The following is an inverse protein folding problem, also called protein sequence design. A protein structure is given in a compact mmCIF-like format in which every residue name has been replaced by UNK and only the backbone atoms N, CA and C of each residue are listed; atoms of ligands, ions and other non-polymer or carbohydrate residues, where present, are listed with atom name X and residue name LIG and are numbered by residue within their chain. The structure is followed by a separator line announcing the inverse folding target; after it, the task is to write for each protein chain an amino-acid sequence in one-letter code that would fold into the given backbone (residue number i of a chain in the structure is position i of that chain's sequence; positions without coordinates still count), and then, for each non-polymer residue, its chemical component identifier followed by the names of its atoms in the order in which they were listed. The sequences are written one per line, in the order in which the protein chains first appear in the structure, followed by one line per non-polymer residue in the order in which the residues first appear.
data_IF_582203643462
#
_entry.id   IF_582203643462
#
_cell.length_a   1.000
_cell.length_b   1.000
_cell.length_c   1.000
_cell.angle_alpha   90.00
_cell.angle_beta   90.00
_cell.angle_gamma   90.00
#
_symmetry.space_group_name_H-M   'P 1'
#
loop_
_entity.id
_entity.type
_entity.pdbx_description
1 polymer ?
#
# COMPACT_ATOMS: atom_id res chain seq x y z
N UNK A 1 -1.48 12.89 -56.35
CA UNK A 1 -1.61 12.18 -55.77
C UNK A 1 -2.38 12.42 -54.47
N UNK A 2 -3.70 11.81 -54.68
CA UNK A 2 -4.20 11.56 -53.05
C UNK A 2 -4.02 10.91 -52.22
N UNK A 3 -3.73 12.09 -51.19
CA UNK A 3 -3.12 11.05 -49.60
C UNK A 3 -4.39 10.16 -49.66
N UNK A 4 -4.65 9.01 -49.25
CA UNK A 4 -5.59 7.99 -48.80
C UNK A 4 -5.88 8.11 -47.36
N UNK A 5 -6.57 9.01 -46.87
CA UNK A 5 -6.57 8.99 -45.16
C UNK A 5 -7.46 7.60 -44.85
N UNK A 6 -6.23 6.59 -44.16
CA UNK A 6 -7.15 5.29 -43.95
C UNK A 6 -8.72 6.08 -42.50
N UNK A 7 -9.21 5.48 -43.00
CA UNK A 7 -10.39 5.77 -41.95
C UNK A 7 -10.56 5.03 -40.53
N UNK A 8 -9.04 6.03 -39.86
CA UNK A 8 -9.45 4.87 -38.69
C UNK A 8 -10.92 4.44 -37.92
N UNK A 9 -10.92 3.15 -37.80
CA UNK A 9 -12.37 2.44 -37.33
C UNK A 9 -12.30 2.62 -36.33
N UNK A 10 -12.94 3.72 -35.35
CA UNK A 10 -13.37 3.69 -33.99
C UNK A 10 -14.21 2.64 -33.73
N UNK A 11 -13.25 1.32 -33.20
CA UNK A 11 -13.55 0.27 -32.64
C UNK A 11 -14.79 0.73 -31.62
N UNK A 12 -15.59 -0.27 -31.45
CA UNK A 12 -16.58 0.67 -30.21
C UNK A 12 -15.88 0.62 -28.82
N UNK A 13 -14.66 -0.47 -28.47
CA UNK A 13 -14.42 -0.11 -27.56
C UNK A 13 -12.90 0.71 -27.51
N UNK A 14 -13.27 1.96 -27.34
CA UNK A 14 -11.94 2.95 -26.79
C UNK A 14 -11.85 3.57 -26.00
N UNK A 15 -10.29 2.28 -25.02
CA UNK A 15 -10.24 1.97 -23.55
C UNK A 15 -9.30 3.70 -23.42
N UNK A 16 -10.32 3.99 -22.63
CA UNK A 16 -9.46 6.14 -22.17
C UNK A 16 -9.22 5.85 -21.19
N UNK A 17 -8.02 6.04 -20.83
CA UNK A 17 -7.12 6.27 -19.78
C UNK A 17 -7.87 7.03 -18.93
N UNK A 18 -8.50 6.88 -17.28
CA UNK A 18 -9.18 7.86 -16.62
C UNK A 18 -8.05 9.30 -16.26
N UNK A 19 -9.01 10.14 -16.31
CA UNK A 19 -8.03 10.93 -15.96
C UNK A 19 -7.76 11.09 -14.82
N UNK A 20 -6.74 11.90 -14.29
CA UNK A 20 -5.85 12.31 -12.63
C UNK A 20 -7.27 12.70 -11.44
N UNK A 21 -8.01 13.39 -11.78
CA UNK A 21 -9.85 13.50 -11.15
C UNK A 21 -10.88 12.17 -11.11
N UNK A 22 -10.54 11.61 -12.20
CA UNK A 22 -11.26 10.53 -12.63
C UNK A 22 -11.07 9.25 -11.30
N UNK A 23 -9.74 8.69 -11.61
CA UNK A 23 -9.03 8.02 -11.01
C UNK A 23 -8.84 8.39 -9.55
N UNK A 24 -8.79 9.87 -9.10
CA UNK A 24 -8.83 10.18 -7.48
C UNK A 24 -10.37 9.83 -6.71
N UNK A 25 -11.50 10.10 -7.51
CA UNK A 25 -12.90 9.80 -7.49
C UNK A 25 -12.77 8.41 -7.16
N UNK A 26 -12.37 7.61 -7.59
CA UNK A 26 -12.31 6.38 -8.16
C UNK A 26 -12.18 5.73 -7.10
N UNK A 27 -10.53 6.11 -6.16
CA UNK A 27 -10.10 5.79 -5.44
C UNK A 27 -10.77 6.02 -3.65
N UNK A 28 -11.05 7.35 -3.77
CA UNK A 28 -12.13 7.72 -2.78
C UNK A 28 -13.39 6.89 -2.46
N UNK A 29 -14.29 6.44 -3.54
CA UNK A 29 -15.41 5.72 -3.46
C UNK A 29 -15.31 4.57 -3.54
N UNK A 30 -14.32 3.99 -3.46
CA UNK A 30 -13.84 2.48 -3.25
C UNK A 30 -13.06 2.59 -1.85
N UNK A 31 -12.44 3.23 -0.81
CA UNK A 31 -11.99 3.41 0.47
C UNK A 31 -13.09 3.72 1.59
N UNK A 32 -14.33 4.35 0.69
CA UNK A 32 -15.13 4.80 1.62
C UNK A 32 -16.08 3.74 2.06
N UNK A 33 -16.40 1.96 2.00
CA UNK A 33 -16.33 1.21 2.91
C UNK A 33 -15.93 0.84 4.13
N UNK A 34 -14.19 1.24 4.21
CA UNK A 34 -13.64 1.10 5.26
C UNK A 34 -14.01 2.31 5.83
N UNK A 35 -14.30 3.31 5.67
CA UNK A 35 -13.97 4.50 6.27
C UNK A 35 -15.76 4.03 6.74
N UNK A 36 -16.40 3.78 6.18
CA UNK A 36 -18.01 3.40 6.87
C UNK A 36 -17.83 2.50 8.10
N UNK A 37 -17.43 1.67 7.30
CA UNK A 37 -16.87 0.06 9.09
C UNK A 37 -16.75 1.44 9.75
N UNK A 38 -15.52 1.83 10.28
CA UNK A 38 -15.09 2.40 11.11
C UNK A 38 -16.21 3.59 11.92
N UNK A 39 -17.15 3.86 11.34
CA UNK A 39 -17.88 5.12 11.53
C UNK A 39 -19.23 3.48 12.13
N UNK A 40 -19.68 2.49 11.87
CA UNK A 40 -20.39 1.72 12.20
C UNK A 40 -19.82 0.73 13.48
N UNK A 41 -18.75 1.05 13.61
CA UNK A 41 -17.30 0.59 14.58
C UNK A 41 -17.78 1.47 15.46
N UNK A 42 -18.14 2.50 15.68
CA UNK A 42 -17.45 3.28 16.92
C UNK A 42 -16.52 3.99 17.10
N UNK A 43 -15.62 3.81 15.96
CA UNK A 43 -13.82 4.61 15.81
C UNK A 43 -13.92 5.42 15.48
N UNK A 44 -14.46 6.70 16.36
CA UNK A 44 -14.48 8.01 16.11
C UNK A 44 -13.37 8.93 15.71
N UNK A 45 -12.64 8.70 16.62
CA UNK A 45 -11.28 9.04 16.99
C UNK A 45 -10.37 8.79 15.65
N UNK A 46 -10.91 7.77 15.47
CA UNK A 46 -10.05 6.99 13.88
C UNK A 46 -10.45 8.12 13.15
N UNK A 47 -11.47 8.11 12.52
CA UNK A 47 -12.58 9.17 11.70
C UNK A 47 -11.78 10.75 11.75
N UNK A 48 -12.02 11.42 13.11
CA UNK A 48 -11.40 12.31 13.52
C UNK A 48 -9.76 12.78 12.82
N UNK A 49 -8.86 11.41 13.08
CA UNK A 49 -7.62 11.76 12.49
C UNK A 49 -7.70 11.38 11.15
N UNK A 50 -8.80 10.83 10.10
CA UNK A 50 -8.29 10.56 8.94
C UNK A 50 -8.75 12.01 8.45
N UNK A 51 -9.92 12.70 8.93
CA UNK A 51 -10.27 14.01 8.41
C UNK A 51 -9.57 15.06 9.00
N UNK A 52 -8.58 15.60 9.94
CA UNK A 52 -7.31 15.72 10.66
C UNK A 52 -5.93 15.61 9.33
N UNK A 53 -5.74 14.62 9.20
CA UNK A 53 -4.92 14.22 8.54
C UNK A 53 -5.39 14.67 6.06
N UNK A 54 -6.72 15.19 6.14
CA UNK A 54 -7.29 15.38 4.78
C UNK A 54 -6.46 17.29 5.07
N UNK A 55 -7.51 17.78 6.00
CA UNK A 55 -7.30 18.81 6.32
C UNK A 55 -5.98 19.38 6.35
N UNK A 56 -5.13 18.83 6.93
CA UNK A 56 -3.38 19.39 6.67
C UNK A 56 -3.25 19.25 5.65
N UNK A 57 -3.33 18.13 4.36
CA UNK A 57 -2.30 18.16 3.30
C UNK A 57 -3.23 19.38 2.17
N UNK A 58 -4.91 19.45 2.73
CA UNK A 58 -5.13 20.67 1.76
C UNK A 58 -4.78 22.09 2.39
N UNK A 59 -4.26 22.05 3.76
CA UNK A 59 -3.75 23.64 4.09
C UNK A 59 -2.22 23.53 3.81
N UNK A 60 -1.66 22.42 3.49
CA UNK A 60 -0.59 22.60 2.94
C UNK A 60 -0.27 22.83 1.29
N UNK A 61 -1.10 22.10 0.55
CA UNK A 61 -1.18 22.60 -0.90
C UNK A 61 -1.88 24.15 -0.88
N UNK A 62 -2.74 24.40 -0.17
CA UNK A 62 -3.61 26.26 0.24
C UNK A 62 -1.90 27.13 0.31
N UNK A 63 -0.89 26.79 1.20
CA UNK A 63 0.31 27.82 1.64
C UNK A 63 1.08 27.28 0.26
N UNK A 64 1.38 26.07 -0.01
CA UNK A 64 1.98 26.16 -0.87
C UNK A 64 1.90 26.76 -2.94
N UNK A 65 0.53 26.94 -2.87
CA UNK A 65 0.18 27.41 -3.89
C UNK A 65 -0.07 28.89 -4.23
N UNK A 66 -0.14 29.52 -2.75
CA UNK A 66 0.12 30.72 -2.69
C UNK A 66 1.78 31.59 -2.62
N UNK A 67 2.46 30.41 -2.15
CA UNK A 67 3.52 30.56 -1.93
C UNK A 67 4.04 31.13 -3.58
N UNK A 68 3.52 30.46 -4.21
CA UNK A 68 3.98 29.53 -5.86
C UNK A 68 2.98 30.98 -6.95
N UNK A 69 2.14 31.20 -6.04
CA UNK A 69 1.38 32.42 -7.06
C UNK A 69 0.62 31.58 -8.45
N UNK A 70 0.44 30.26 -7.68
CA UNK A 70 -0.46 29.25 -8.54
C UNK A 70 -1.76 29.37 -7.96
N UNK A 71 -3.21 28.98 -9.22
CA UNK A 71 -4.28 28.88 -8.83
C UNK A 71 -4.48 28.21 -8.01
N UNK A 72 -5.71 28.37 -6.80
CA UNK A 72 -6.30 27.31 -6.30
C UNK A 72 -7.46 26.44 -6.67
N UNK A 73 -6.98 24.98 -7.06
CA UNK A 73 -7.96 24.32 -7.32
C UNK A 73 -8.11 23.65 -6.56
N UNK A 74 -9.19 22.65 -6.06
CA UNK A 74 -9.67 21.38 -5.62
C UNK A 74 -9.23 20.80 -6.06
N UNK A 75 -8.30 19.36 -5.68
CA UNK A 75 -7.64 18.39 -6.03
C UNK A 75 -8.45 17.31 -4.89
N UNK A 76 -8.70 16.25 -5.75
CA UNK A 76 -9.14 14.69 -4.88
C UNK A 76 -7.76 14.51 -4.22
N UNK A 77 -7.09 14.53 -5.06
CA UNK A 77 -5.48 13.85 -4.89
C UNK A 77 -4.92 13.69 -3.87
N UNK A 78 -5.32 15.25 -2.93
CA UNK A 78 -4.78 15.35 -1.23
C UNK A 78 -6.10 15.26 -0.23
N UNK A 79 -7.05 14.27 -1.03
CA UNK A 79 -8.18 14.04 -0.28
C UNK A 79 -7.69 12.33 -0.15
N UNK A 80 -7.10 11.76 -0.91
CA UNK A 80 -6.62 10.34 -0.87
C UNK A 80 -5.48 10.47 -0.52
N UNK A 81 -4.12 11.19 -0.85
CA UNK A 81 -2.90 11.36 0.30
C UNK A 81 -3.79 11.43 1.66
N UNK A 82 -4.22 12.29 2.27
CA UNK A 82 -4.76 12.37 3.57
C UNK A 82 -5.51 11.21 4.27
N UNK A 83 -6.26 10.71 3.40
CA UNK A 83 -6.76 9.43 3.84
C UNK A 83 -6.46 8.05 4.15
N UNK A 84 -5.17 8.00 3.10
CA UNK A 84 -4.05 7.09 3.30
C UNK A 84 -3.29 7.52 4.50
N UNK A 85 -2.98 8.57 4.91
CA UNK A 85 -2.22 8.46 6.54
C UNK A 85 -2.94 8.50 7.16
N UNK A 86 -3.98 9.17 7.37
CA UNK A 86 -5.14 9.25 8.64
C UNK A 86 -4.63 7.73 8.72
N UNK A 87 -5.40 6.55 8.00
CA UNK A 87 -5.52 5.27 8.22
C UNK A 87 -4.23 4.22 8.33
N UNK A 88 -3.33 4.76 8.30
CA UNK A 88 -2.08 4.61 9.23
C UNK A 88 -1.90 5.01 10.85
N UNK A 89 -2.33 6.06 11.44
CA UNK A 89 -2.23 6.48 12.26
C UNK A 89 -2.91 5.60 13.70
N UNK A 90 -2.38 5.33 14.29
CA UNK A 90 -3.37 4.97 15.71
C UNK A 90 -4.28 5.60 16.12
N UNK A 91 -5.52 5.00 16.91
CA UNK A 91 -6.49 5.87 17.18
C UNK A 91 -5.89 6.81 18.17
N UNK A 92 -5.13 6.71 19.01
CA UNK A 92 -4.78 7.04 20.60
C UNK A 92 -3.90 8.44 20.11
N UNK A 93 -3.46 8.39 18.85
CA UNK A 93 -2.58 10.02 18.42
C UNK A 93 -3.21 11.30 18.82
N UNK A 94 -2.54 11.81 18.99
CA UNK A 94 -3.24 13.38 19.20
C UNK A 94 -3.02 13.91 18.26
N UNK A 95 -4.69 14.86 17.55
CA UNK A 95 -5.14 15.09 16.21
C UNK A 95 -4.19 16.29 15.77
N UNK A 96 -3.57 17.25 17.05
CA UNK A 96 -3.20 18.61 16.88
C UNK A 96 -1.70 18.62 16.33
N UNK A 97 -1.56 17.26 16.49
CA UNK A 97 0.56 17.01 16.66
C UNK A 97 0.21 16.46 14.92
N UNK A 98 -0.93 15.26 15.17
CA UNK A 98 -0.84 15.11 13.17
C UNK A 98 -0.86 15.94 12.09
N UNK A 99 -1.56 16.95 12.52
CA UNK A 99 -2.17 18.46 11.96
C UNK A 99 -0.77 18.73 11.30
N UNK A 100 0.23 19.21 12.24
CA UNK A 100 1.52 19.77 12.25
C UNK A 100 2.31 19.09 11.41
N UNK A 101 3.07 17.48 11.47
CA UNK A 101 3.49 16.93 11.42
C UNK A 101 3.06 16.13 9.77
N UNK A 102 1.75 16.28 9.08
CA UNK A 102 1.43 16.00 7.87
C UNK A 102 1.61 17.27 7.17
N UNK A 103 1.23 18.42 7.50
CA UNK A 103 1.41 19.37 6.82
C UNK A 103 3.22 19.26 6.57
N UNK A 104 3.94 19.56 7.38
CA UNK A 104 5.06 19.95 7.31
C UNK A 104 5.87 18.45 6.59
N UNK A 105 5.23 17.52 6.42
CA UNK A 105 5.66 16.48 5.87
C UNK A 105 5.32 16.38 4.25
N UNK A 106 3.90 16.90 3.62
CA UNK A 106 3.79 17.48 2.44
C UNK A 106 4.26 18.51 2.23
N UNK A 107 4.67 19.30 2.63
CA UNK A 107 5.39 20.73 1.88
C UNK A 107 6.96 20.57 1.78
N UNK A 108 7.51 19.45 2.51
CA UNK A 108 8.94 18.90 2.33
C UNK A 108 8.94 18.30 1.16
N UNK A 109 7.84 17.42 1.21
CA UNK A 109 8.19 15.64 0.03
C UNK A 109 7.29 15.80 -1.15
N UNK A 110 6.60 16.84 -1.51
CA UNK A 110 5.67 16.77 -2.53
C UNK A 110 5.95 18.03 -2.73
N UNK A 111 6.06 19.90 -2.26
CA UNK A 111 5.53 21.07 -2.98
C UNK A 111 7.31 21.29 -2.93
N UNK A 112 8.61 21.13 -2.16
CA UNK A 112 9.68 21.59 -2.43
C UNK A 112 10.20 20.53 -3.32
N UNK A 113 9.69 19.64 -3.99
CA UNK A 113 10.23 18.72 -5.30
C UNK A 113 9.86 18.80 -6.46
N UNK A 114 8.93 19.94 -6.54
CA UNK A 114 7.89 20.07 -8.07
C UNK A 114 6.46 19.75 -7.59
N UNK A 115 5.86 19.27 -6.54
CA UNK A 115 4.09 18.59 -6.19
C UNK A 115 3.90 17.88 -6.55
N UNK A 116 2.95 17.24 -7.32
CA UNK A 116 2.22 16.15 -8.02
C UNK A 116 3.16 15.35 -8.77
N UNK A 117 3.66 14.01 -8.62
CA UNK A 117 4.29 13.36 -9.28
C UNK A 117 5.69 13.85 -9.84
N UNK A 118 6.48 14.44 -8.98
CA UNK A 118 7.79 15.34 -9.32
C UNK A 118 8.72 14.36 -8.26
N UNK A 119 7.63 14.12 -7.28
CA UNK A 119 8.75 13.40 -6.23
C UNK A 119 9.33 12.13 -6.08
N UNK A 120 10.63 12.09 -5.71
CA UNK A 120 10.75 10.67 -5.42
C UNK A 120 10.80 9.74 -4.65
N UNK A 121 10.03 10.15 -3.77
CA UNK A 121 9.62 9.73 -2.27
C UNK A 121 8.29 9.91 -2.18
N UNK A 122 7.52 8.85 -1.61
CA UNK A 122 6.32 9.45 -0.93
C UNK A 122 6.08 9.97 -0.16
N UNK A 123 5.05 11.05 -0.42
CA UNK A 123 4.77 12.01 0.88
C UNK A 123 3.56 11.19 2.17
N UNK A 124 3.22 10.49 1.89
CA UNK A 124 2.34 9.44 2.79
C UNK A 124 3.14 9.11 3.20
N UNK A 125 3.97 7.66 3.30
CA UNK A 125 5.09 7.42 3.82
C UNK A 125 5.99 7.97 4.73
N UNK A 126 6.71 9.38 4.05
CA UNK A 126 7.66 10.13 5.25
C UNK A 126 6.29 10.44 6.15
N UNK A 127 4.70 11.14 5.86
CA UNK A 127 4.29 11.55 6.93
C UNK A 127 3.85 10.76 8.08
N UNK A 128 4.00 9.50 7.79
CA UNK A 128 3.59 8.50 8.69
C UNK A 128 4.54 8.11 9.48
N UNK A 129 5.99 8.45 8.87
CA UNK A 129 7.08 7.65 9.57
C UNK A 129 7.38 9.20 10.80
N UNK A 130 7.48 10.36 10.06
CA UNK A 130 7.11 11.61 11.24
C UNK A 130 6.08 11.46 12.30
N UNK A 131 5.39 10.96 11.57
CA UNK A 131 3.84 10.74 13.33
C UNK A 131 4.44 9.34 13.54
N UNK A 132 5.47 8.70 12.87
CA UNK A 132 5.74 7.47 14.14
C UNK A 132 6.78 7.72 14.97
N UNK A 133 7.85 8.62 14.52
CA UNK A 133 9.05 9.44 15.24
C UNK A 133 8.84 10.21 16.23
N UNK A 134 7.97 11.25 16.33
CA UNK A 134 7.22 11.92 17.14
C UNK A 134 6.26 11.61 18.10
N UNK A 135 5.37 10.47 17.49
CA UNK A 135 4.61 9.78 18.74
C UNK A 135 4.81 7.96 18.44
N UNK A 136 6.32 7.56 19.41
CA UNK A 136 6.13 6.43 19.10
C UNK A 136 5.41 5.70 20.11
N UNK A 137 5.17 6.28 21.17
CA UNK A 137 4.49 5.98 22.41
C UNK A 137 3.25 6.01 21.65
N UNK A 138 2.52 6.25 20.84
CA UNK A 138 0.67 5.73 20.82
C UNK A 138 0.97 4.54 19.84
N UNK A 139 1.89 4.60 19.16
CA UNK A 139 2.43 3.04 18.40
C UNK A 139 2.51 2.13 19.30
N UNK A 140 1.77 0.92 18.69
CA UNK A 140 1.52 -0.61 19.26
C UNK A 140 3.34 -1.11 19.21
N UNK A 141 3.84 -1.61 20.62
CA UNK A 141 5.47 -1.67 20.04
C UNK A 141 5.61 -2.98 19.43
N UNK A 142 4.63 -4.45 19.21
CA UNK A 142 4.23 -5.31 18.97
C UNK A 142 3.03 -5.21 18.61
N UNK A 143 2.83 -5.93 16.69
CA UNK A 143 1.41 -6.12 16.61
C UNK A 143 1.45 -7.32 17.22
N UNK A 144 2.01 -8.47 17.57
CA UNK A 144 2.33 -9.78 17.49
C UNK A 144 3.47 -9.96 17.95
N UNK A 145 3.62 -10.50 19.44
CA UNK A 145 4.65 -10.99 20.46
C UNK A 145 5.37 -12.31 19.60
N UNK A 146 6.67 -11.85 19.50
CA UNK A 146 7.95 -12.35 18.46
C UNK A 146 7.95 -14.20 19.40
N UNK A 147 7.68 -14.37 21.15
CA UNK A 147 7.68 -16.08 21.36
C UNK A 147 6.31 -16.41 21.14
N UNK A 148 5.28 -15.86 20.44
CA UNK A 148 4.51 -16.71 20.07
C UNK A 148 4.39 -17.16 19.18
N UNK A 149 5.63 -16.06 17.46
CA UNK A 149 6.02 -16.88 16.32
C UNK A 149 6.80 -18.44 16.29
N UNK A 150 7.19 -18.23 17.60
CA UNK A 150 8.49 -19.68 17.72
C UNK A 150 7.34 -20.84 17.53
N UNK A 151 6.18 -20.46 17.90
CA UNK A 151 5.35 -22.13 18.22
C UNK A 151 5.03 -22.75 17.23
N UNK A 152 4.68 -23.93 16.85
CA UNK A 152 4.06 -24.59 15.91
C UNK A 152 2.69 -24.18 15.21
N UNK A 153 2.21 -23.70 15.66
CA UNK A 153 0.87 -22.91 15.16
C UNK A 153 1.05 -21.84 15.82
N UNK A 154 1.86 -20.60 15.24
CA UNK A 154 1.69 -19.16 16.01
C UNK A 154 0.09 -18.46 15.74
N UNK A 155 -0.89 -18.46 15.33
CA UNK A 155 -2.13 -18.19 14.75
C UNK A 155 -3.12 -18.57 15.95
N UNK A 156 -2.83 -19.73 16.51
CA UNK A 156 -3.61 -20.68 17.24
C UNK A 156 -3.00 -20.26 18.82
N UNK A 157 -1.73 -19.61 19.23
CA UNK A 157 -1.09 -19.30 20.12
C UNK A 157 -1.54 -17.85 20.28
N UNK A 158 -1.55 -16.97 19.11
CA UNK A 158 -2.07 -15.45 19.46
C UNK A 158 -3.52 -15.54 20.24
N UNK A 159 -4.31 -16.43 19.61
CA UNK A 159 -6.18 -16.87 19.70
C UNK A 159 -6.19 -17.06 21.04
N UNK A 160 -5.52 -18.28 21.33
CA UNK A 160 -5.30 -18.75 22.71
C UNK A 160 -4.93 -17.64 23.84
N UNK A 161 -4.31 -17.01 23.37
CA UNK A 161 -3.99 -15.93 24.38
C UNK A 161 -4.29 -14.51 24.68
N UNK A 162 -5.17 -15.15 23.79
CA UNK A 162 -6.56 -13.58 23.61
C UNK A 162 -6.16 -12.09 22.91
N UNK A 163 -4.62 -12.55 22.44
CA UNK A 163 -4.43 -10.71 21.53
C UNK A 163 -4.77 -10.76 20.64
N UNK A 164 -5.45 -11.82 19.62
CA UNK A 164 -6.66 -11.61 19.04
C UNK A 164 -7.81 -11.97 19.19
N UNK A 165 -8.65 -11.34 19.78
CA UNK A 165 -10.39 -11.56 20.19
C UNK A 165 -11.30 -11.79 18.31
N UNK A 166 -11.20 -13.48 18.69
CA UNK A 166 -12.33 -14.22 17.95
C UNK A 166 -13.56 -13.76 17.38
N UNK A 167 -14.00 -13.51 16.36
CA UNK A 167 -15.12 -13.20 15.90
C UNK A 167 -16.63 -14.38 16.14
N UNK A 168 -17.41 -13.63 17.06
CA UNK A 168 -18.66 -15.15 16.89
C UNK A 168 -18.96 -15.80 16.02
N UNK A 169 -19.00 -15.47 14.71
CA UNK A 169 -19.21 -16.34 13.64
C UNK A 169 -17.81 -17.13 12.91
N UNK A 170 -16.65 -17.07 13.73
CA UNK A 170 -15.32 -17.12 13.00
C UNK A 170 -15.62 -18.88 13.03
N UNK A 171 -15.96 -19.59 14.10
CA UNK A 171 -15.94 -20.98 14.01
C UNK A 171 -16.94 -21.71 13.60
N UNK A 172 -18.03 -21.35 13.19
CA UNK A 172 -19.17 -21.67 12.00
C UNK A 172 -18.73 -21.27 10.70
N UNK A 173 -18.11 -20.04 10.22
CA UNK A 173 -17.61 -20.48 9.11
C UNK A 173 -16.29 -20.99 9.11
N UNK A 174 -15.45 -21.23 10.03
CA UNK A 174 -14.20 -21.68 9.58
C UNK A 174 -14.88 -23.54 9.38
N UNK A 175 -15.52 -23.94 10.14
CA UNK A 175 -16.07 -25.38 10.23
C UNK A 175 -17.02 -26.16 8.99
N UNK A 176 -17.33 -24.91 8.51
CA UNK A 176 -17.99 -24.79 6.91
C UNK A 176 -17.19 -24.53 6.08
N UNK A 177 -15.73 -23.57 6.10
CA UNK A 177 -14.93 -23.80 5.08
C UNK A 177 -13.99 -24.98 5.17
N UNK A 178 -13.68 -25.75 6.23
CA UNK A 178 -12.94 -26.70 6.49
C UNK A 178 -13.91 -28.14 6.03
N UNK A 179 -15.23 -28.15 6.41
CA UNK A 179 -15.55 -29.19 5.35
C UNK A 179 -15.98 -29.32 3.81
N UNK A 180 -15.35 -28.10 3.58
CA UNK A 180 -15.09 -28.39 1.82
C UNK A 180 -13.63 -28.60 1.36
N UNK A 181 -12.77 -27.54 2.00
CA UNK A 181 -11.31 -27.98 2.07
C UNK A 181 -10.67 -29.37 2.45
N UNK A 182 -11.12 -29.65 3.59
CA UNK A 182 -10.67 -31.03 3.88
C UNK A 182 -11.35 -32.35 2.72
N UNK A 183 -12.15 -31.95 2.37
CA UNK A 183 -13.07 -32.91 1.43
C UNK A 183 -12.33 -33.35 -0.09
N UNK A 184 -12.13 -31.98 -0.39
CA UNK A 184 -11.24 -31.63 -1.74
C UNK A 184 -9.98 -31.56 -2.02
N UNK A 185 -9.18 -30.57 -0.37
CA UNK A 185 -7.82 -30.35 -1.01
C UNK A 185 -6.97 -30.66 0.29
N UNK A 186 -7.46 -31.63 1.27
CA UNK A 186 -6.92 -32.31 2.24
C UNK A 186 -6.19 -31.03 3.22
N UNK A 187 -6.81 -29.69 3.22
CA UNK A 187 -6.04 -28.40 3.78
C UNK A 187 -7.15 -28.18 5.13
N UNK A 188 -6.55 -28.04 6.16
CA UNK A 188 -7.71 -27.54 7.27
C UNK A 188 -7.18 -26.36 7.94
N UNK A 189 -7.80 -25.32 7.58
CA UNK A 189 -7.70 -24.14 8.44
C UNK A 189 -7.77 -24.03 9.60
N UNK A 190 -6.76 -23.29 10.75
CA UNK A 190 -7.15 -23.61 12.00
C UNK A 190 -7.95 -21.79 12.13
N UNK A 191 -8.70 -22.14 13.15
CA UNK A 191 -9.59 -21.27 13.88
C UNK A 191 -8.79 -20.15 13.98
N UNK A 192 -9.56 -19.03 13.71
CA UNK A 192 -9.29 -17.12 13.88
C UNK A 192 -8.38 -16.59 11.92
N UNK A 193 -8.77 -17.32 11.32
CA UNK A 193 -8.00 -16.40 10.01
C UNK A 193 -9.15 -15.92 9.40
N UNK A 194 -10.69 -16.66 9.63
CA UNK A 194 -11.61 -15.42 9.29
C UNK A 194 -11.70 -14.08 9.71
N UNK A 195 -11.48 -14.65 10.97
CA UNK A 195 -11.07 -13.13 11.75
C UNK A 195 -10.28 -12.05 11.90
N UNK A 196 -9.11 -12.68 11.13
CA UNK A 196 -8.22 -11.89 10.35
C UNK A 196 -8.36 -11.31 9.07
N UNK A 197 -9.03 -12.09 8.51
CA UNK A 197 -9.51 -11.72 7.09
C UNK A 197 -10.47 -10.82 7.28
N UNK A 198 -11.35 -10.79 7.91
CA UNK A 198 -12.79 -9.73 7.99
C UNK A 198 -12.26 -8.45 8.99
N UNK A 199 -12.04 -8.77 10.53
CA UNK A 199 -11.11 -7.77 11.06
C UNK A 199 -10.45 -8.10 12.53
N UNK A 200 -9.44 -7.39 11.66
CA UNK A 200 -8.33 -7.74 12.96
C UNK A 200 -8.34 -7.12 14.40
N UNK A 201 -9.20 -6.35 14.62
CA UNK A 201 -9.28 -5.15 15.93
C UNK A 201 -8.16 -4.32 15.92
N UNK A 202 -6.92 -4.32 14.94
CA UNK A 202 -6.37 -3.43 15.27
C UNK A 202 -6.48 -2.08 15.33
N UNK A 203 -5.29 -1.40 16.13
CA UNK A 203 -5.83 -0.32 16.72
C UNK A 203 -5.33 0.60 15.27
N UNK A 204 -4.50 0.25 14.55
CA UNK A 204 -4.36 1.18 13.35
C UNK A 204 -5.61 0.53 12.51
N UNK A 205 -6.18 1.53 11.73
CA UNK A 205 -7.43 1.56 11.07
C UNK A 205 -6.81 0.82 9.22
N UNK A 206 -5.65 0.74 8.82
CA UNK A 206 -5.22 0.26 7.80
C UNK A 206 -5.00 -1.63 7.85
N UNK A 207 -4.89 -2.00 8.90
CA UNK A 207 -4.77 -3.27 9.84
C UNK A 207 -6.26 -3.88 9.69
N UNK A 208 -7.13 -3.08 9.84
CA UNK A 208 -8.30 -4.09 10.17
C UNK A 208 -9.19 -4.73 9.36
N UNK A 209 -9.41 -3.65 8.29
CA UNK A 209 -10.73 -4.87 6.99
C UNK A 209 -9.23 -5.24 5.99
N UNK A 210 -8.98 -6.74 6.34
CA UNK A 210 -8.58 -6.43 4.91
C UNK A 210 -9.36 -7.57 3.53
N UNK A 211 -10.28 -7.64 3.75
CA UNK A 211 -11.04 -8.37 3.27
C UNK A 211 -11.92 -6.35 2.20
N UNK A 212 -11.48 -5.84 3.09
CA UNK A 212 -12.43 -4.74 2.44
C UNK A 212 -10.98 -4.22 1.30
N UNK A 213 -9.86 -4.65 1.89
CA UNK A 213 -8.68 -3.95 1.00
C UNK A 213 -8.60 -4.43 -0.21
N UNK A 214 -8.56 -5.68 0.09
CA UNK A 214 -8.48 -6.70 -1.54
C UNK A 214 -9.70 -6.68 -2.21
N UNK A 215 -11.02 -6.15 -1.72
CA UNK A 215 -12.35 -5.97 -2.74
C UNK A 215 -11.76 -4.71 -3.28
N UNK A 216 -11.66 -3.40 -2.41
CA UNK A 216 -10.98 -2.61 -3.15
C UNK A 216 -10.09 -2.26 -3.66
N UNK A 217 -8.88 -2.79 -3.63
CA UNK A 217 -7.89 -3.08 -4.80
C UNK A 217 -8.22 -4.03 -6.31
N UNK A 218 -9.13 -5.02 -6.10
CA UNK A 218 -9.63 -5.84 -6.82
C UNK A 218 -10.46 -4.72 -8.08
N UNK A 219 -11.42 -3.85 -7.26
CA UNK A 219 -12.28 -3.06 -7.87
C UNK A 219 -11.05 -2.19 -9.24
N UNK A 220 -9.90 -1.14 -8.37
CA UNK A 220 -9.31 -0.62 -9.00
C UNK A 220 -8.69 -1.06 -10.22
N UNK A 221 -7.75 -2.27 -10.08
CA UNK A 221 -6.93 -3.36 -11.03
C UNK A 221 -8.11 -3.14 -11.98
N UNK A 222 -9.15 -3.93 -11.98
CA UNK A 222 -10.34 -3.28 -12.70
C UNK A 222 -10.68 -2.53 -13.70
N UNK A 223 -10.47 -1.55 -12.56
CA UNK A 223 -10.76 -0.03 -13.49
C UNK A 223 -9.49 0.10 -13.92
N UNK A 224 -8.09 -0.17 -14.13
CA UNK A 224 -7.21 0.03 -14.63
C UNK A 224 -6.28 1.21 -13.79
N UNK A 225 -7.08 1.56 -12.90
CA UNK A 225 -6.45 2.63 -11.76
C UNK A 225 -4.76 1.99 -10.97
N UNK A 226 -4.71 0.81 -10.75
CA UNK A 226 -3.63 0.34 -10.02
C UNK A 226 -3.12 -0.68 -10.83
N UNK A 227 -2.10 -0.50 -11.11
CA UNK A 227 -1.11 -1.67 -11.62
C UNK A 227 -0.61 -3.01 -11.27
N UNK A 228 -1.47 -3.80 -11.12
CA UNK A 228 -1.22 -5.10 -10.27
C UNK A 228 0.42 -5.66 -10.65
N UNK A 229 1.09 -5.65 -11.29
CA UNK A 229 2.24 -6.20 -11.25
C UNK A 229 3.30 -6.17 -9.78
N UNK A 230 2.61 -4.81 -9.44
CA UNK A 230 3.80 -4.41 -8.30
C UNK A 230 2.89 -4.92 -7.23
N UNK A 231 2.23 -4.72 -6.90
CA UNK A 231 1.26 -5.79 -5.46
C UNK A 231 1.74 -7.00 -5.25
N UNK A 232 1.61 -7.48 -6.66
CA UNK A 232 1.65 -9.24 -7.14
C UNK A 232 2.94 -9.40 -7.21
N UNK A 233 3.87 -8.93 -7.44
CA UNK A 233 5.73 -9.28 -7.07
C UNK A 233 5.90 -9.01 -5.82
N UNK A 234 5.32 -8.24 -5.06
CA UNK A 234 5.70 -8.13 -3.68
C UNK A 234 4.96 -9.05 -2.94
N UNK A 235 3.92 -9.58 -2.83
CA UNK A 235 2.99 -9.94 -2.11
C UNK A 235 3.86 -11.60 -2.15
N UNK A 236 3.89 -11.91 -3.68
CA UNK A 236 4.24 -13.23 -3.82
C UNK A 236 5.86 -13.41 -3.33
N UNK A 237 6.59 -12.84 -3.51
CA UNK A 237 7.58 -12.64 -2.93
C UNK A 237 8.01 -12.70 -1.15
N UNK A 238 7.53 -11.89 -0.64
CA UNK A 238 7.07 -11.38 0.66
C UNK A 238 6.85 -13.17 1.37
N UNK A 239 5.69 -13.43 0.39
CA UNK A 239 4.90 -14.65 1.32
C UNK A 239 6.14 -16.27 0.86
N UNK A 240 6.83 -16.00 -0.57
CA UNK A 240 7.86 -17.03 0.05
C UNK A 240 8.97 -17.08 0.74
N UNK A 241 9.56 -15.49 1.03
CA UNK A 241 10.21 -15.85 2.11
C UNK A 241 10.09 -15.84 3.12
N UNK A 242 8.70 -15.61 3.75
CA UNK A 242 7.89 -15.76 5.26
C UNK A 242 8.13 -17.47 4.84
N UNK A 243 8.04 -18.34 3.90
CA UNK A 243 7.62 -19.48 4.07
C UNK A 243 8.98 -20.15 4.21
N UNK A 244 10.11 -19.93 3.06
CA UNK A 244 11.44 -20.32 3.32
C UNK A 244 12.09 -20.53 4.16
N UNK A 245 12.09 -18.86 5.17
CA UNK A 245 13.21 -19.10 6.14
C UNK A 245 12.59 -19.93 7.45
N UNK A 246 11.10 -20.12 7.26
CA UNK A 246 10.74 -21.08 8.40
C UNK A 246 11.05 -22.36 8.28
N UNK A 247 11.61 -22.94 7.20
CA UNK A 247 12.38 -24.29 6.72
C UNK A 247 13.83 -24.04 7.18
N UNK A 248 14.31 -23.12 7.28
CA UNK A 248 15.94 -22.90 7.86
C UNK A 248 16.43 -23.33 9.68
N UNK A 249 17.06 -24.20 9.74
CA UNK A 249 17.15 -24.59 11.26
C UNK A 249 17.99 -23.12 11.89
N UNK A 250 17.88 -21.92 11.61
CA UNK A 250 18.55 -20.83 12.38
C UNK A 250 17.53 -20.27 13.13
N UNK A 251 16.86 -21.30 14.51
CA UNK A 251 16.31 -21.18 15.54
C UNK A 251 15.80 -19.47 15.52
N UNK A 252 15.86 -18.22 15.06
CA UNK A 252 15.50 -16.86 15.01
C UNK A 252 14.37 -16.98 14.55
N UNK A 253 14.30 -17.63 13.03
CA UNK A 253 13.23 -17.12 12.07
C UNK A 253 11.93 -18.22 12.40
N UNK A 254 10.90 -17.99 12.42
CA UNK A 254 9.34 -18.30 12.46
C UNK A 254 8.71 -19.29 11.90
N UNK A 255 7.95 -19.96 12.85
CA UNK A 255 6.67 -21.30 11.56
C UNK A 255 6.30 -20.28 10.60
N UNK A 256 6.72 -19.99 9.54
CA UNK A 256 6.36 -19.04 8.44
C UNK A 256 4.69 -19.43 8.05
N UNK A 257 3.99 -18.70 9.15
CA UNK A 257 2.29 -18.49 8.67
C UNK A 257 2.51 -17.13 7.29
N UNK A 258 2.38 -17.24 6.25
CA UNK A 258 2.06 -16.49 5.43
C UNK A 258 0.77 -15.52 5.30
N UNK A 259 -0.60 -16.50 5.81
CA UNK A 259 -1.14 -15.40 5.79
C UNK A 259 -1.34 -14.62 7.25
N UNK A 260 -0.85 -15.15 8.60
CA UNK A 260 -0.70 -14.51 9.45
C UNK A 260 0.15 -12.96 9.21
N UNK A 261 1.15 -13.64 8.17
CA UNK A 261 2.65 -12.20 8.01
C UNK A 261 1.09 -10.87 7.30
N UNK A 262 0.51 -11.83 6.05
CA UNK A 262 0.15 -11.04 5.41
C UNK A 262 -1.04 -9.78 5.92
N UNK A 263 -1.88 -10.80 6.92
CA UNK A 263 -3.02 -10.16 7.49
C UNK A 263 -2.94 -9.08 8.52
N UNK A 264 -1.80 -9.04 9.07
CA UNK A 264 -1.69 -8.10 10.27
C UNK A 264 -0.53 -7.15 10.60
N UNK A 265 0.13 -7.21 9.14
CA UNK A 265 0.89 -5.29 9.72
C UNK A 265 0.63 -4.67 8.60
N UNK A 266 -0.40 -4.96 7.84
CA UNK A 266 -1.09 -3.76 6.96
C UNK A 266 -0.23 -3.76 5.39
N UNK A 267 -0.06 -5.14 5.72
CA UNK A 267 0.76 -5.36 4.06
C UNK A 267 0.31 -5.21 3.22
N UNK A 268 -0.72 -5.93 2.81
CA UNK A 268 -2.25 -5.76 2.07
C UNK A 268 -2.61 -4.16 1.78
N UNK A 269 -2.66 -3.32 2.52
CA UNK A 269 -2.73 -2.43 2.52
C UNK A 269 -1.89 -1.41 1.59
N UNK A 270 -0.92 -1.83 2.62
CA UNK A 270 0.61 -0.69 1.59
C UNK A 270 0.68 -0.77 0.32
N UNK A 271 0.91 -2.12 0.19
CA UNK A 271 1.20 -3.21 -1.50
C UNK A 271 0.22 -2.49 -2.18
N UNK A 272 -0.55 -2.22 -2.32
CA UNK A 272 -2.08 -1.72 -2.75
C UNK A 272 -2.09 -0.24 -2.96
N UNK A 273 -2.21 0.26 -1.93
CA UNK A 273 -2.47 2.03 -1.53
C UNK A 273 -1.08 2.76 -1.48
N UNK A 274 -0.13 2.15 -1.00
CA UNK A 274 1.37 2.89 -0.62
C UNK A 274 2.37 2.74 -1.52
N UNK A 275 2.70 1.51 -2.05
CA UNK A 275 3.65 0.86 -3.21
C UNK A 275 3.41 1.75 -4.96
N UNK A 276 2.20 1.45 -5.09
CA UNK A 276 1.89 1.87 -6.44
C UNK A 276 1.57 3.46 -6.39
N UNK A 277 2.65 4.57 -5.76
CA UNK A 277 2.17 5.83 -5.75
C UNK A 277 2.77 6.53 -7.00
N UNK A 278 2.33 7.70 -7.68
CA UNK A 278 2.50 7.88 -8.54
C UNK A 278 3.99 8.47 -8.42
N UNK A 279 4.84 8.82 -9.69
CA UNK A 279 6.36 9.41 -9.38
C UNK A 279 6.90 8.95 -9.06
N UNK A 280 6.68 7.45 -8.23
CA UNK A 280 7.89 6.56 -7.37
C UNK A 280 8.17 5.81 -8.42
N UNK A 281 7.39 4.69 -9.30
CA UNK A 281 7.20 3.81 -9.79
C UNK A 281 8.09 4.14 -10.96
N UNK A 282 8.95 2.62 -11.29
CA UNK A 282 9.67 2.66 -12.69
C UNK A 282 8.47 2.39 -13.62
N UNK A 283 8.97 2.96 -14.89
CA UNK A 283 8.17 2.92 -16.33
C UNK A 283 7.63 1.50 -16.84
N UNK A 284 8.88 0.87 -16.21
CA UNK A 284 8.81 -0.49 -17.45
C UNK A 284 8.32 -2.05 -16.61
N UNK A 285 7.92 -2.11 -17.37
CA UNK A 285 7.38 -3.96 -16.54
C UNK A 285 8.27 -4.81 -15.98
N UNK A 286 9.47 -5.09 -16.26
CA UNK A 286 10.59 -5.54 -15.61
C UNK A 286 11.00 -4.49 -14.47
N UNK A 287 10.92 -3.18 -14.33
CA UNK A 287 11.31 -2.44 -13.54
C UNK A 287 10.30 -2.83 -12.32
N UNK A 288 9.05 -2.87 -13.01
CA UNK A 288 8.23 -2.97 -11.79
C UNK A 288 8.24 -4.15 -10.95
N UNK A 289 8.40 -5.40 -11.83
CA UNK A 289 8.83 -6.50 -11.03
C UNK A 289 9.87 -6.50 -10.20
N UNK A 290 11.29 -6.02 -10.25
CA UNK A 290 12.36 -5.85 -9.42
C UNK A 290 11.99 -4.94 -8.69
N UNK A 291 11.06 -3.64 -8.80
CA UNK A 291 10.45 -2.71 -7.78
C UNK A 291 9.76 -3.97 -6.12
N UNK A 292 8.65 -4.28 -6.84
CA UNK A 292 7.80 -5.34 -5.92
C UNK A 292 8.88 -6.58 -5.55
N UNK A 293 9.87 -7.03 -6.11
CA UNK A 293 10.54 -8.03 -5.49
C UNK A 293 11.45 -7.41 -4.33
N UNK A 294 12.27 -6.21 -4.68
CA UNK A 294 12.86 -5.40 -3.24
C UNK A 294 12.16 -5.07 -2.80
N UNK A 295 10.55 -4.91 -2.97
CA UNK A 295 9.64 -4.15 -1.64
C UNK A 295 9.65 -5.77 -0.83
N UNK A 296 9.29 -6.27 -1.90
CA UNK A 296 9.07 -8.15 -0.88
C UNK A 296 9.86 -8.40 -0.35
N UNK A 297 11.25 -8.31 -0.34
CA UNK A 297 12.54 -8.85 0.13
C UNK A 297 12.94 -7.40 1.90
N UNK A 298 12.47 -6.32 0.98
CA UNK A 298 12.65 -5.40 2.16
C UNK A 298 11.83 -5.39 3.73
N UNK A 299 10.57 -5.38 3.11
CA UNK A 299 9.37 -5.87 3.91
C UNK A 299 9.61 -7.04 4.94
N UNK A 300 10.20 -8.04 4.42
CA UNK A 300 10.63 -9.32 4.88
C UNK A 300 11.58 -9.05 6.55
N UNK A 301 12.53 -8.14 5.80
CA UNK A 301 13.03 -7.95 6.38
C UNK A 301 13.29 -7.17 7.79
N UNK A 302 12.58 -6.28 7.49
CA UNK A 302 11.76 -4.93 8.14
C UNK A 302 10.54 -5.11 9.55
N UNK A 303 9.70 -6.10 8.41
CA UNK A 303 8.18 -6.22 9.34
C UNK A 303 8.43 -7.66 9.83
N UNK A 304 9.57 -8.42 9.28
CA UNK A 304 9.12 -9.97 9.98
C UNK A 304 7.75 -10.49 9.63
N UNK A 305 7.42 -11.51 10.39
CA UNK A 305 5.93 -12.17 9.99
C UNK A 305 4.98 -10.94 10.37
N UNK A 306 4.88 -9.54 10.59
CA UNK A 306 4.22 -8.79 11.18
C UNK A 306 4.27 -8.16 12.51
N UNK A 307 5.26 -8.07 12.93
CA UNK A 307 5.59 -7.63 14.13
C UNK A 307 6.04 -6.24 14.15
N UNK A 308 6.11 -5.78 13.18
CA UNK A 308 6.44 -4.08 13.48
C UNK A 308 4.73 -3.23 12.73
N UNK A 309 5.08 -2.27 13.56
CA UNK A 309 3.84 -1.10 13.38
C UNK A 309 3.21 -0.54 12.42
N UNK A 310 4.98 -0.28 12.32
CA UNK A 310 5.41 1.13 11.27
C UNK A 310 5.88 0.59 9.93
N UNK A 311 6.52 -0.44 10.06
CA UNK A 311 7.77 -1.61 9.21
C UNK A 311 7.37 -1.50 7.48
N UNK A 312 6.03 -1.73 7.59
CA UNK A 312 5.79 -1.49 6.11
C UNK A 312 5.93 -0.27 5.58
N UNK A 313 5.54 0.85 5.95
CA UNK A 313 5.82 2.31 5.65
C UNK A 313 7.33 2.87 5.50
N UNK A 314 8.03 2.12 6.53
CA UNK A 314 9.46 2.49 5.96
C UNK A 314 10.05 1.11 4.96
N UNK A 315 9.16 0.44 4.77
CA UNK A 315 9.56 -0.62 3.30
C UNK A 315 9.34 0.17 2.19
N UNK A 316 8.76 0.80 2.17
CA UNK A 316 8.11 1.94 1.15
C UNK A 316 8.82 2.66 1.29
N UNK A 317 9.46 3.37 1.61
CA UNK A 317 10.57 4.16 1.68
C UNK A 317 12.19 3.84 0.93
N UNK A 318 12.25 2.50 1.42
CA UNK A 318 13.69 2.07 1.01
C UNK A 318 13.41 1.27 0.01
N UNK A 319 12.17 0.98 -0.47
CA UNK A 319 11.89 0.66 -2.12
C UNK A 319 11.92 1.81 -3.28
N UNK A 320 11.36 3.01 -2.14
CA UNK A 320 11.56 4.19 -3.86
C UNK A 320 12.75 4.69 -3.68
N UNK A 321 13.99 4.60 -2.54
CA UNK A 321 14.98 4.73 -2.72
C UNK A 321 16.02 4.30 -3.75
N UNK A 322 15.56 2.48 -3.97
CA UNK A 322 15.96 1.76 -5.00
C UNK A 322 14.85 2.06 -6.02
N UNK A 323 13.97 2.62 -6.77
CA UNK A 323 13.68 3.00 -7.84
C UNK A 323 14.31 3.65 -8.58
N UNK A 324 14.48 4.92 -8.17
CA UNK A 324 15.64 5.75 -8.45
C UNK A 324 16.84 4.90 -9.10
N UNK A 325 17.51 3.80 -8.59
CA UNK A 325 18.56 3.45 -9.46
C UNK A 325 17.62 2.30 -10.34
N UNK A 326 16.69 2.15 -10.31
CA UNK A 326 16.13 1.22 -11.51
C UNK A 326 15.64 2.04 -12.67
N UNK A 327 14.91 3.13 -12.67
CA UNK A 327 14.78 3.90 -13.44
C UNK A 327 15.92 4.74 -14.11
N UNK A 328 17.30 4.56 -13.41
CA UNK A 328 18.65 4.94 -14.16
C UNK A 328 19.09 3.78 -14.78
N UNK A 329 19.37 2.84 -14.22
CA UNK A 329 19.59 1.88 -15.42
C UNK A 329 18.20 1.05 -16.40
N UNK A 330 17.33 1.71 -16.32
CA UNK A 330 16.03 1.68 -17.56
C UNK A 330 16.53 2.50 -18.74
N UNK A 331 17.10 3.66 -18.10
CA UNK A 331 17.14 4.92 -18.84
C UNK A 331 18.69 4.53 -19.72
N UNK A 332 19.48 4.48 -19.20
CA UNK A 332 20.86 3.90 -19.51
C UNK A 332 20.55 2.61 -20.30
N UNK A 333 19.95 1.42 -20.47
CA UNK A 333 19.31 0.60 -21.16
C UNK A 333 18.70 0.74 -22.37
N UNK A 334 17.39 2.04 -22.41
CA UNK A 334 16.83 2.20 -23.95
C UNK A 334 17.62 3.23 -24.63
N UNK A 335 18.73 3.86 -23.77
CA UNK A 335 19.73 4.68 -24.70
C UNK A 335 20.50 4.33 -25.15
N UNK A 336 21.04 3.00 -25.19
CA UNK A 336 21.79 1.91 -25.80
C UNK A 336 21.35 1.74 -27.02
N UNK A 337 20.07 1.03 -27.18
CA UNK A 337 19.01 0.42 -28.23
C UNK A 337 18.47 1.50 -28.64
N UNK A 338 18.32 2.21 -28.52
CA UNK A 338 17.27 3.41 -29.53
C UNK A 338 18.01 4.64 -30.48
N UNK A 339 18.83 5.10 -29.72
CA UNK A 339 19.89 6.02 -30.18
C UNK A 339 20.38 6.14 -31.63
N UNK A 340 21.00 4.50 -32.00
CA UNK A 340 21.19 4.14 -33.00
C UNK A 340 19.96 4.63 -34.92
N UNK A 341 19.07 4.25 -34.20
CA UNK A 341 17.77 4.76 -35.21
C UNK A 341 17.24 5.61 -35.38
N UNK A 342 17.67 6.70 -34.72
CA UNK A 342 17.17 8.35 -34.92
C UNK A 342 18.31 9.08 -35.57
N UNK A 343 19.71 8.67 -35.24
CA UNK A 343 20.41 9.41 -36.38
C UNK A 343 20.23 8.98 -37.59
N UNK A 344 20.38 7.54 -37.95
CA UNK A 344 20.75 7.39 -39.45
C UNK A 344 19.29 7.50 -40.50
N UNK A 345 17.58 8.11 -39.51
CA UNK A 345 16.78 8.91 -40.62
C UNK A 345 16.86 10.51 -40.70
N UNK A 346 17.51 10.96 -39.24
CA UNK A 346 18.28 12.59 -39.79
C UNK A 346 19.18 12.87 -41.01
N UNK A 347 20.03 11.75 -41.23
CA UNK A 347 20.95 11.94 -42.25
C UNK A 347 20.48 11.74 -43.54
N UNK A 348 19.66 10.90 -43.61
CA UNK A 348 18.60 10.58 -44.79
C UNK A 348 17.66 11.72 -45.40
N UNK A 349 17.50 12.66 -44.19
CA UNK A 349 16.40 13.63 -44.82
C UNK A 349 17.07 15.04 -45.06
N UNK A 350 18.95 15.23 -44.87
CA UNK A 350 19.60 16.23 -45.59
C UNK A 350 20.33 15.99 -47.03
#
# INVERSE_FOLDING_TARGET
MKKKYSKLRLSPFCHIVPSVGSASLGFVLVLFPQILMLFLGRHYDSLVLILVSILACYAADFVAKKLQHKRIFFDLNLTIEGLIIGMFIPQSYPPLLLFFIVFVGMMICKYCFGGFAAGWVNPCAISVILAYFMGRSCFPVFLIDTSMLQTANPAGALFSANMINTINSDFSITSTLNSFLSRYMGIVVPEGYVTLFWNTQSVIPAFRYNFLTLAASFILILLDMIDWIIPFSFIVIYAILARCFSLLPVGIFWNGDILLALLTSGTLFAAFFLMPYYGTVPASILGKIIYGIIGGIVAFLICGCGTSPAGIVFTVIVTNAFSLVIQYLEEKLFSIFRIPKIKLRAENER
#
